data_IF_640256655081
#
_entry.id   IF_640256655081
#
_cell.length_a   1.000
_cell.length_b   1.000
_cell.length_c   1.000
_cell.angle_alpha   90.00
_cell.angle_beta   90.00
_cell.angle_gamma   90.00
#
_symmetry.space_group_name_H-M   'P 1'
#
loop_
_entity.id
_entity.type
_entity.pdbx_description
1 polymer ?
#
# COMPACT_ATOMS: atom_id res chain seq x y z
N UNK A 1 -21.61 -0.76 -2.82
CA UNK A 1 -20.76 -1.51 -3.63
C UNK A 1 -20.81 -3.15 -3.74
N UNK A 2 -20.39 -3.16 -4.70
CA UNK A 2 -20.98 -5.02 -4.91
C UNK A 2 -20.14 -6.13 -4.26
N UNK A 3 -20.60 -6.92 -3.53
CA UNK A 3 -19.65 -8.21 -2.52
C UNK A 3 -19.57 -9.44 -3.38
N UNK A 4 -17.57 -9.15 -3.24
CA UNK A 4 -17.29 -10.57 -4.22
C UNK A 4 -17.89 -11.67 -4.70
N UNK A 5 -19.31 -12.24 -4.40
CA UNK A 5 -19.73 -13.36 -4.21
C UNK A 5 -20.01 -13.61 -5.79
N UNK A 6 -20.53 -12.60 -6.50
CA UNK A 6 -20.80 -12.59 -7.96
C UNK A 6 -19.78 -13.51 -8.83
N UNK A 7 -18.39 -13.21 -8.39
CA UNK A 7 -17.62 -14.43 -9.27
C UNK A 7 -17.16 -15.66 -8.92
N UNK A 8 -18.16 -15.86 -7.76
CA UNK A 8 -17.59 -17.52 -7.22
C UNK A 8 -19.05 -18.63 -7.18
N UNK A 9 -19.88 -17.70 -7.36
CA UNK A 9 -21.23 -18.72 -7.35
C UNK A 9 -21.06 -19.44 -6.03
N UNK A 10 -21.18 -18.47 -4.84
CA UNK A 10 -21.00 -18.89 -3.51
C UNK A 10 -22.62 -18.25 -3.00
N UNK A 11 -23.48 -18.88 -2.45
CA UNK A 11 -24.44 -18.71 -1.74
C UNK A 11 -24.11 -17.59 -0.75
N UNK A 12 -24.54 -16.31 -0.97
CA UNK A 12 -24.49 -15.70 0.19
C UNK A 12 -25.16 -15.96 1.98
N UNK A 13 -25.65 -16.93 1.74
CA UNK A 13 -26.64 -17.67 3.21
C UNK A 13 -25.75 -18.59 3.81
N UNK A 14 -24.87 -19.31 3.38
CA UNK A 14 -23.78 -20.24 3.68
C UNK A 14 -22.94 -19.20 4.34
N UNK A 15 -22.17 -17.96 3.85
CA UNK A 15 -21.66 -17.67 4.93
C UNK A 15 -21.82 -17.28 6.53
N UNK A 16 -21.12 -18.43 7.64
CA UNK A 16 -21.65 -18.01 8.69
C UNK A 16 -20.62 -17.68 9.84
N UNK A 17 -19.71 -17.01 9.25
CA UNK A 17 -18.66 -16.39 9.79
C UNK A 17 -17.79 -15.40 8.74
N UNK A 18 -17.50 -14.37 9.57
CA UNK A 18 -16.52 -13.25 8.35
C UNK A 18 -15.52 -12.93 9.66
N UNK A 19 -14.52 -12.49 9.80
CA UNK A 19 -13.39 -11.94 10.23
C UNK A 19 -13.06 -10.67 9.39
N UNK A 20 -12.98 -9.19 10.62
CA UNK A 20 -12.53 -8.19 10.01
C UNK A 20 -11.15 -7.60 10.48
N UNK A 21 -10.45 -7.49 10.10
CA UNK A 21 -8.85 -6.30 10.58
C UNK A 21 -9.06 -5.26 9.91
N UNK A 22 -8.31 -4.03 10.62
CA UNK A 22 -7.87 -3.07 10.05
C UNK A 22 -7.59 -1.81 11.12
N UNK A 23 -7.35 -0.42 10.59
CA UNK A 23 -6.52 0.18 11.55
C UNK A 23 -7.43 0.78 12.45
N UNK A 24 -7.38 1.42 13.79
CA UNK A 24 -8.20 1.73 14.67
C UNK A 24 -9.39 2.77 14.48
N UNK A 25 -8.83 3.71 13.49
CA UNK A 25 -10.15 4.55 12.90
C UNK A 25 -10.59 3.61 11.81
N UNK A 26 -10.56 3.08 11.02
CA UNK A 26 -11.48 1.96 9.87
C UNK A 26 -12.24 0.79 11.06
N UNK A 27 -11.88 0.77 12.55
CA UNK A 27 -12.49 -0.41 12.93
C UNK A 27 -13.50 0.45 13.97
N UNK A 28 -13.42 1.45 14.21
CA UNK A 28 -14.55 2.27 14.62
C UNK A 28 -15.13 3.37 13.47
N UNK A 29 -14.96 3.30 12.71
CA UNK A 29 -16.04 3.45 11.26
C UNK A 29 -16.72 2.54 10.97
N UNK A 30 -16.31 1.13 11.26
CA UNK A 30 -16.64 -0.28 10.70
C UNK A 30 -18.07 -0.54 11.87
N UNK A 31 -17.55 -0.58 12.78
CA UNK A 31 -18.62 -0.65 14.08
C UNK A 31 -19.66 0.77 14.51
N UNK A 32 -19.39 1.85 13.70
CA UNK A 32 -20.21 3.22 13.86
C UNK A 32 -20.03 3.37 14.97
N UNK A 33 -19.06 3.37 15.77
CA UNK A 33 -17.97 4.13 17.09
C UNK A 33 -17.29 5.51 16.66
N UNK A 34 -17.83 6.71 16.83
CA UNK A 34 -17.09 8.21 16.85
C UNK A 34 -15.82 7.86 17.28
N UNK A 35 -14.31 8.34 15.71
CA UNK A 35 -13.40 8.21 15.75
C UNK A 35 -12.65 9.61 16.30
N UNK A 36 -13.55 10.42 16.96
CA UNK A 36 -13.22 12.06 16.87
C UNK A 36 -11.98 11.40 17.97
N UNK A 37 -11.86 11.27 19.21
CA UNK A 37 -10.68 11.06 20.12
C UNK A 37 -9.27 10.64 19.81
N UNK A 38 -9.62 9.99 18.62
CA UNK A 38 -8.15 9.38 18.11
C UNK A 38 -7.24 10.32 17.72
N UNK A 39 -7.61 11.44 17.15
CA UNK A 39 -6.72 12.44 16.90
C UNK A 39 -6.44 13.37 17.42
N UNK A 40 -7.53 13.51 18.75
CA UNK A 40 -7.57 14.60 19.69
C UNK A 40 -6.17 14.15 20.71
N UNK A 41 -5.14 15.12 21.46
CA UNK A 41 -4.49 14.59 22.47
C UNK A 41 -5.11 14.18 23.83
N UNK A 42 -5.60 13.32 24.16
CA UNK A 42 -3.80 12.36 24.64
C UNK A 42 -4.32 11.13 23.27
N UNK A 43 -4.89 11.39 21.94
CA UNK A 43 -4.84 9.92 21.08
C UNK A 43 -5.52 8.88 21.69
N UNK A 44 -6.82 8.67 21.90
CA UNK A 44 -7.16 7.86 22.60
C UNK A 44 -8.21 7.16 21.71
N UNK A 45 -8.32 5.75 21.86
CA UNK A 45 -9.13 4.87 20.93
C UNK A 45 -10.22 4.96 22.25
N UNK A 46 -11.71 4.86 21.65
CA UNK A 46 -12.80 4.59 22.53
C UNK A 46 -12.94 2.63 22.78
N UNK A 47 -12.00 2.10 21.69
CA UNK A 47 -11.90 0.28 22.11
C UNK A 47 -11.10 0.06 21.50
N UNK A 48 -9.89 -0.82 21.99
CA UNK A 48 -9.23 -1.56 21.12
C UNK A 48 -9.55 -3.00 20.43
N UNK A 49 -10.89 -3.08 21.43
CA UNK A 49 -10.92 -4.84 21.38
C UNK A 49 -13.00 -4.61 20.70
N UNK A 50 -13.31 -5.23 19.92
CA UNK A 50 -15.14 -5.09 19.71
C UNK A 50 -15.87 -6.27 19.95
N UNK A 51 -16.30 -6.13 20.61
CA UNK A 51 -17.14 -7.56 20.84
C UNK A 51 -17.46 -8.32 19.76
N UNK A 52 -17.72 -9.34 19.79
CA UNK A 52 -18.25 -10.72 18.94
C UNK A 52 -19.59 -10.01 18.40
N UNK A 53 -20.13 -9.39 17.26
CA UNK A 53 -21.60 -9.07 16.98
C UNK A 53 -21.78 -10.16 15.39
N UNK A 54 -22.87 -10.21 15.28
CA UNK A 54 -24.13 -10.48 14.06
C UNK A 54 -23.64 -9.61 13.04
N UNK A 55 -23.51 -9.68 11.54
CA UNK A 55 -23.74 -9.26 10.43
C UNK A 55 -24.82 -8.13 10.98
N UNK A 56 -26.01 -8.36 11.07
CA UNK A 56 -27.17 -7.56 11.20
C UNK A 56 -26.97 -6.65 12.42
N UNK A 57 -26.21 -6.76 13.33
CA UNK A 57 -25.79 -5.85 14.86
C UNK A 57 -25.46 -4.58 13.84
N UNK A 58 -24.19 -5.04 12.92
CA UNK A 58 -23.22 -4.09 12.41
C UNK A 58 -24.04 -3.78 11.09
N UNK A 59 -25.19 -3.51 10.61
CA UNK A 59 -25.70 -3.48 9.65
C UNK A 59 -25.46 -3.57 8.13
N UNK A 60 -24.46 -5.15 8.31
CA UNK A 60 -24.30 -5.91 7.23
C UNK A 60 -25.34 -6.83 6.33
N UNK A 61 -25.93 -6.02 5.53
CA UNK A 61 -26.87 -6.64 4.72
C UNK A 61 -27.51 -7.98 3.87
N UNK A 62 -25.85 -8.11 3.41
CA UNK A 62 -25.84 -8.83 2.38
C UNK A 62 -25.45 -10.38 3.10
N UNK A 63 -24.83 -10.43 4.04
CA UNK A 63 -24.65 -11.89 4.95
C UNK A 63 -25.10 -11.92 6.69
N UNK A 64 -26.55 -12.32 6.53
CA UNK A 64 -27.38 -12.04 7.22
C UNK A 64 -26.97 -12.92 8.56
N UNK A 65 -26.24 -14.38 8.18
CA UNK A 65 -26.19 -15.32 9.42
C UNK A 65 -24.94 -15.40 9.87
N UNK A 66 -24.00 -14.27 9.46
CA UNK A 66 -22.92 -14.42 9.65
C UNK A 66 -22.36 -13.76 10.89
N UNK A 67 -21.61 -14.63 11.91
CA UNK A 67 -20.77 -14.23 12.84
C UNK A 67 -19.72 -13.45 12.39
N UNK A 68 -19.35 -12.12 13.32
CA UNK A 68 -18.64 -11.03 12.95
C UNK A 68 -17.71 -11.27 13.94
N UNK A 69 -16.44 -11.17 13.61
CA UNK A 69 -15.18 -11.33 14.94
C UNK A 69 -14.09 -10.16 14.06
N UNK A 70 -13.26 -9.61 15.42
CA UNK A 70 -12.66 -8.53 14.94
C UNK A 70 -11.30 -8.73 15.53
N UNK A 71 -10.10 -8.77 14.68
CA UNK A 71 -8.58 -8.20 15.54
C UNK A 71 -8.61 -7.34 16.29
N UNK A 72 -8.09 -7.51 17.35
CA UNK A 72 -7.83 -6.37 18.83
C UNK A 72 -6.63 -5.39 17.67
N UNK A 73 -6.57 -4.29 17.81
CA UNK A 73 -5.71 -3.08 18.04
C UNK A 73 -4.90 -3.01 19.22
N UNK A 74 -3.92 -2.30 19.32
CA UNK A 74 -3.38 -2.13 20.59
C UNK A 74 -3.01 -0.82 20.77
N UNK A 75 -3.50 0.65 19.78
CA UNK A 75 -3.14 1.75 20.33
C UNK A 75 -4.08 2.89 18.86
N UNK A 76 -4.03 3.85 19.38
CA UNK A 76 -4.59 4.54 18.13
C UNK A 76 -4.31 4.54 16.79
N UNK A 77 -3.07 4.19 16.61
CA UNK A 77 -2.44 4.43 15.32
C UNK A 77 -1.79 2.73 15.53
N UNK A 78 -2.17 2.18 16.20
CA UNK A 78 -1.54 0.12 15.82
C UNK A 78 -2.97 -0.43 15.98
N UNK A 79 -3.53 -1.02 14.55
CA UNK A 79 -5.05 -1.26 14.35
C UNK A 79 -4.76 -2.67 14.83
N UNK A 80 -5.83 -3.42 14.29
CA UNK A 80 -6.08 -4.70 14.10
C UNK A 80 -5.24 -5.57 12.94
N UNK A 81 -5.02 -4.56 11.82
CA UNK A 81 -4.43 -4.80 10.59
C UNK A 81 -3.01 -5.15 11.04
N UNK A 82 -2.42 -4.55 12.23
CA UNK A 82 -0.86 -4.66 12.75
C UNK A 82 -0.82 -6.54 13.45
N UNK A 83 -2.17 -6.04 14.24
CA UNK A 83 -1.83 -7.27 14.75
C UNK A 83 -2.33 -8.62 14.37
N UNK A 84 -2.88 -8.38 13.12
CA UNK A 84 -3.21 -9.94 12.08
C UNK A 84 -1.89 -10.02 11.50
N UNK A 85 -0.86 -9.21 11.07
CA UNK A 85 0.19 -9.29 10.36
C UNK A 85 1.25 -9.99 11.28
N UNK A 86 1.24 -9.67 12.48
CA UNK A 86 1.63 -10.51 14.03
C UNK A 86 1.33 -11.69 13.80
N UNK A 87 0.36 -12.09 13.80
CA UNK A 87 -0.09 -13.26 13.73
C UNK A 87 -0.01 -14.21 12.23
N UNK A 88 -0.03 -13.48 11.32
CA UNK A 88 0.11 -14.18 10.02
C UNK A 88 2.04 -14.62 9.54
N UNK A 89 2.49 -13.85 10.71
CA UNK A 89 4.19 -13.79 10.10
C UNK A 89 4.60 -15.17 11.37
N UNK A 90 3.98 -15.39 12.38
CA UNK A 90 4.03 -16.09 13.49
C UNK A 90 5.31 -15.58 14.48
N UNK A 91 5.78 -14.04 14.26
CA UNK A 91 6.31 -13.44 14.86
C UNK A 91 6.32 -13.44 16.08
N UNK A 92 5.48 -13.51 16.66
CA UNK A 92 5.28 -13.87 18.63
C UNK A 92 5.81 -15.48 19.23
N UNK A 93 6.18 -16.33 17.91
CA UNK A 93 6.61 -17.30 18.42
C UNK A 93 8.02 -17.60 18.01
N UNK A 94 8.09 -16.73 17.67
CA UNK A 94 10.07 -16.66 16.77
C UNK A 94 10.72 -16.22 18.15
N UNK A 95 11.99 -16.93 18.43
CA UNK A 95 12.74 -16.47 19.14
C UNK A 95 14.04 -15.31 18.68
N UNK A 96 14.16 -14.81 17.75
CA UNK A 96 14.80 -14.18 16.70
C UNK A 96 14.26 -12.82 17.22
N UNK A 97 15.04 -11.99 17.10
CA UNK A 97 14.53 -10.37 17.21
C UNK A 97 14.13 -10.31 15.13
N UNK A 98 12.96 -10.22 15.08
CA UNK A 98 12.48 -9.76 13.97
C UNK A 98 12.16 -8.22 13.70
N UNK A 99 11.95 -7.25 12.61
CA UNK A 99 11.32 -6.81 12.10
C UNK A 99 10.23 -6.35 11.26
N UNK A 100 8.86 -6.52 11.54
CA UNK A 100 7.51 -6.12 10.64
C UNK A 100 7.59 -5.10 10.36
N UNK A 101 7.10 -4.69 8.71
CA UNK A 101 7.00 -3.30 8.42
C UNK A 101 5.23 -3.39 7.46
N UNK A 102 4.84 -2.80 8.32
CA UNK A 102 3.67 -2.43 7.18
C UNK A 102 3.55 -1.13 6.55
N UNK A 103 3.54 -1.06 5.09
CA UNK A 103 3.71 0.02 4.21
C UNK A 103 2.55 0.40 3.66
N UNK A 104 1.81 1.10 4.32
CA UNK A 104 0.33 1.83 3.44
C UNK A 104 0.57 3.36 3.37
N UNK A 105 -0.72 3.78 3.39
CA UNK A 105 -1.01 5.10 3.33
C UNK A 105 0.16 5.86 5.24
N UNK A 106 -0.15 4.95 5.85
CA UNK A 106 0.80 4.81 7.39
C UNK A 106 1.60 3.86 7.14
N UNK A 107 3.02 3.86 7.52
CA UNK A 107 4.06 3.17 7.84
C UNK A 107 4.16 2.77 9.20
N UNK A 108 3.15 1.35 9.73
CA UNK A 108 3.21 1.00 10.51
C UNK A 108 4.46 -0.18 10.76
N UNK A 109 5.33 -0.27 11.89
CA UNK A 109 6.40 -1.38 12.31
C UNK A 109 6.33 -1.85 13.76
N UNK A 110 6.85 -3.11 13.73
CA UNK A 110 7.03 -3.97 14.62
C UNK A 110 8.54 -4.46 14.93
N UNK A 111 9.01 -3.98 16.14
CA UNK A 111 10.04 -5.13 16.40
C UNK A 111 10.33 -5.55 17.65
N UNK A 112 10.91 -6.89 17.64
CA UNK A 112 10.22 -7.54 18.58
C UNK A 112 10.59 -9.45 18.38
N UNK A 113 10.18 -10.22 19.58
CA UNK A 113 10.32 -11.73 19.29
C UNK A 113 9.09 -12.17 20.17
N UNK A 114 9.26 -13.89 20.71
CA UNK A 114 8.21 -14.47 21.73
C UNK A 114 8.26 -13.39 22.93
N UNK A 115 9.34 -13.08 23.27
CA UNK A 115 9.83 -12.39 24.46
C UNK A 115 8.64 -10.80 24.82
N UNK A 116 8.91 -9.83 24.37
CA UNK A 116 8.53 -8.78 24.02
C UNK A 116 8.43 -8.21 22.48
N UNK A 117 7.58 -7.24 22.54
CA UNK A 117 7.46 -6.67 21.28
C UNK A 117 7.01 -5.13 21.49
N UNK A 118 7.76 -4.24 20.10
CA UNK A 118 7.37 -2.92 20.62
C UNK A 118 7.00 -2.38 18.89
N UNK A 119 5.45 -1.63 19.02
CA UNK A 119 5.18 -1.10 17.71
C UNK A 119 5.15 0.30 17.44
N UNK A 120 5.32 1.04 16.52
CA UNK A 120 5.20 2.19 16.05
C UNK A 120 4.80 2.62 14.91
N UNK A 121 3.52 3.79 14.55
CA UNK A 121 3.36 4.07 13.76
C UNK A 121 4.04 5.64 13.34
N UNK A 122 4.29 5.86 11.71
CA UNK A 122 4.68 6.90 11.21
C UNK A 122 3.95 7.66 9.92
N UNK A 123 3.70 8.71 9.98
CA UNK A 123 2.99 9.07 8.57
C UNK A 123 4.16 8.66 7.31
N UNK A 124 3.58 8.10 6.56
CA UNK A 124 4.23 7.85 5.50
C UNK A 124 3.85 8.80 3.85
N UNK A 125 2.66 8.05 3.96
CA UNK A 125 1.55 9.06 2.66
C UNK A 125 1.72 7.90 1.75
N UNK A 126 0.69 7.73 1.04
CA UNK A 126 -0.03 6.88 0.08
C UNK A 126 1.03 6.96 -1.05
N UNK A 127 1.99 7.50 -1.35
CA UNK A 127 3.06 7.17 -2.23
C UNK A 127 3.11 5.38 -2.89
N UNK A 128 3.24 4.45 -2.33
CA UNK A 128 3.17 3.21 -2.23
C UNK A 128 2.31 2.13 -2.85
N UNK A 129 0.65 3.31 -2.40
CA UNK A 129 -0.24 2.89 -3.08
C UNK A 129 -0.50 3.51 -4.29
N UNK A 130 0.14 4.04 -4.72
CA UNK A 130 -0.41 4.86 -5.99
C UNK A 130 -0.76 6.04 -6.04
N UNK A 131 -0.83 6.61 -4.67
CA UNK A 131 -1.18 7.69 -3.99
C UNK A 131 -0.57 8.96 -4.45
N UNK A 132 -0.63 10.73 -5.27
CA UNK A 132 0.01 11.48 -4.89
C UNK A 132 1.24 11.27 -5.83
N UNK A 133 1.60 9.81 -6.65
CA UNK A 133 2.28 9.57 -7.79
C UNK A 133 1.45 9.77 -9.33
N UNK A 134 2.04 10.92 -9.82
CA UNK A 134 1.43 11.23 -11.25
C UNK A 134 0.93 10.07 -11.96
N UNK A 135 1.83 9.36 -12.36
CA UNK A 135 1.48 8.09 -12.93
C UNK A 135 1.36 6.79 -12.10
N UNK A 136 1.24 7.08 -10.49
CA UNK A 136 0.90 6.10 -9.68
C UNK A 136 -0.31 4.89 -9.63
N UNK A 137 -0.60 3.84 -9.49
CA UNK A 137 -1.92 3.29 -9.39
C UNK A 137 -1.53 2.10 -8.48
N UNK A 138 -2.76 1.27 -8.34
CA UNK A 138 -2.75 -0.12 -7.13
C UNK A 138 -2.31 -1.10 -8.14
N UNK A 139 -1.83 -1.82 -7.26
CA UNK A 139 -1.27 -2.79 -7.92
C UNK A 139 -2.42 -3.93 -8.54
N UNK A 140 -2.64 -3.40 -9.71
CA UNK A 140 -3.92 -4.47 -10.30
C UNK A 140 -3.37 -5.00 -12.16
N UNK A 141 -3.96 -5.13 -12.79
CA UNK A 141 -3.73 -5.52 -13.83
C UNK A 141 -3.31 -4.54 -15.42
N UNK A 142 -2.50 -4.33 -15.69
CA UNK A 142 -1.55 -2.90 -16.03
C UNK A 142 -1.10 -2.08 -15.47
N UNK A 143 -0.79 -2.67 -14.23
CA UNK A 143 0.30 -1.90 -13.38
C UNK A 143 1.77 -2.26 -13.85
N UNK A 144 2.45 -1.27 -13.59
CA UNK A 144 3.96 -1.96 -13.89
C UNK A 144 4.66 -2.41 -12.20
N UNK A 145 5.07 -3.26 -12.48
CA UNK A 145 5.49 -4.14 -11.10
C UNK A 145 6.96 -4.52 -11.04
N UNK A 146 7.64 -4.47 -11.81
CA UNK A 146 9.04 -4.46 -11.95
C UNK A 146 9.89 -3.44 -12.86
N UNK A 147 11.01 -2.96 -12.66
CA UNK A 147 11.52 -2.32 -13.50
C UNK A 147 12.85 -2.62 -13.44
N UNK A 148 13.71 -2.32 -14.81
CA UNK A 148 15.33 -2.39 -15.11
C UNK A 148 15.95 -1.43 -15.60
N UNK A 149 16.36 -0.57 -15.47
CA UNK A 149 17.44 0.66 -16.55
C UNK A 149 18.71 -0.13 -16.85
N UNK A 150 18.90 -0.23 -17.82
CA UNK A 150 19.95 -0.39 -18.74
C UNK A 150 21.07 0.33 -18.26
N UNK A 151 22.18 0.44 -18.07
CA UNK A 151 23.21 1.42 -17.64
C UNK A 151 24.00 1.98 -18.75
N UNK A 152 24.24 1.11 -19.92
CA UNK A 152 24.64 1.13 -21.53
C UNK A 152 23.37 2.67 -21.67
N UNK A 153 22.07 2.38 -22.36
CA UNK A 153 21.34 2.92 -23.01
C UNK A 153 20.36 4.06 -21.94
N UNK A 154 20.21 3.71 -20.62
CA UNK A 154 18.86 4.14 -19.84
C UNK A 154 17.85 3.83 -20.25
N UNK A 155 17.33 2.46 -21.00
CA UNK A 155 16.06 1.92 -21.36
C UNK A 155 15.80 1.56 -20.28
N UNK A 156 14.33 1.52 -20.07
CA UNK A 156 13.56 0.57 -19.08
C UNK A 156 12.78 -0.70 -19.58
N UNK A 157 13.39 -1.83 -19.39
CA UNK A 157 12.50 -3.06 -19.02
C UNK A 157 11.59 -2.71 -17.93
N UNK A 158 10.17 -3.68 -18.39
CA UNK A 158 9.48 -3.54 -17.35
C UNK A 158 8.28 -4.85 -17.33
N UNK A 159 8.17 -5.18 -16.40
CA UNK A 159 7.20 -6.53 -15.93
C UNK A 159 5.98 -5.38 -15.35
N UNK A 160 4.95 -6.18 -16.60
CA UNK A 160 3.26 -5.47 -15.72
C UNK A 160 2.40 -6.71 -15.05
N UNK A 161 2.02 -6.54 -14.06
CA UNK A 161 0.60 -7.57 -14.07
C UNK A 161 -0.15 -7.75 -14.78
N UNK A 162 -0.62 -9.25 -14.99
CA UNK A 162 -1.48 -9.67 -16.22
C UNK A 162 -1.00 -9.65 -17.46
N UNK A 163 0.55 -9.58 -17.84
CA UNK A 163 0.99 -8.37 -18.67
C UNK A 163 0.18 -7.33 -19.32
N UNK A 164 0.30 -7.41 -21.05
CA UNK A 164 0.15 -6.67 -22.07
C UNK A 164 0.25 -4.88 -21.56
N UNK A 165 -0.44 -3.86 -21.99
CA UNK A 165 -0.07 -2.37 -22.33
C UNK A 165 -0.09 -2.08 -20.74
N UNK A 166 1.08 -1.30 -20.09
CA UNK A 166 1.09 -1.12 -19.11
C UNK A 166 -0.04 0.57 -19.11
N UNK A 167 -0.82 1.24 -17.64
CA UNK A 167 -1.58 1.88 -17.40
C UNK A 167 -0.59 3.08 -16.08
N UNK A 168 -0.13 2.66 -15.53
CA UNK A 168 0.65 2.94 -14.19
C UNK A 168 1.64 2.21 -14.04
N UNK A 169 2.34 2.54 -12.81
CA UNK A 169 3.47 2.28 -12.50
C UNK A 169 2.30 1.86 -10.25
N UNK A 170 2.56 0.41 -9.73
CA UNK A 170 2.82 0.33 -8.67
C UNK A 170 3.46 0.38 -8.03
N UNK A 171 3.00 0.41 -6.39
CA UNK A 171 4.12 0.61 -5.31
C UNK A 171 5.58 -0.56 -5.41
N UNK A 172 5.62 -1.15 -5.52
CA UNK A 172 6.87 -2.19 -5.89
C UNK A 172 7.56 -1.47 -7.63
N UNK A 173 6.95 -0.91 -8.73
CA UNK A 173 6.88 0.13 -9.57
C UNK A 173 7.79 0.39 -9.10
N UNK A 174 7.38 1.88 -8.15
CA UNK A 174 8.26 2.93 -7.61
C UNK A 174 9.45 2.83 -6.90
N UNK A 175 9.70 1.37 -6.16
CA UNK A 175 10.54 1.50 -5.60
C UNK A 175 11.63 0.54 -6.28
N UNK A 176 11.25 -0.20 -7.07
CA UNK A 176 12.47 -0.31 -8.23
C UNK A 176 12.68 0.86 -8.99
N UNK A 177 11.59 1.26 -9.39
CA UNK A 177 12.53 2.78 -10.61
C UNK A 177 13.31 3.88 -9.82
N UNK A 178 12.90 4.16 -8.73
CA UNK A 178 13.99 4.82 -7.51
C UNK A 178 15.47 3.97 -7.47
N UNK A 179 15.04 2.92 -7.30
CA UNK A 179 16.74 2.30 -6.53
C UNK A 179 17.19 1.68 -8.09
N UNK A 180 16.73 1.40 -9.07
CA UNK A 180 17.34 1.60 -10.52
C UNK A 180 17.96 2.71 -10.90
N UNK A 181 17.54 3.85 -11.00
CA UNK A 181 17.85 5.45 -11.35
C UNK A 181 18.93 5.77 -10.34
N UNK A 182 19.20 5.23 -8.84
CA UNK A 182 19.95 5.87 -7.81
C UNK A 182 21.21 4.87 -8.67
N UNK A 183 21.21 3.58 -8.83
CA UNK A 183 22.11 2.60 -8.83
C UNK A 183 22.77 2.70 -9.96
N UNK A 184 21.65 3.55 -11.33
CA UNK A 184 22.70 3.60 -12.14
C UNK A 184 23.38 5.13 -13.17
N UNK A 185 22.70 5.84 -11.46
CA UNK A 185 22.97 7.43 -11.89
C UNK A 185 22.43 8.39 -12.66
N UNK A 186 21.23 8.03 -12.79
CA UNK A 186 19.93 8.99 -13.40
C UNK A 186 19.70 9.56 -12.21
N UNK A 187 19.51 9.17 -10.67
CA UNK A 187 19.36 10.63 -9.93
C UNK A 187 20.41 10.26 -9.04
N UNK A 188 20.57 11.49 -8.09
CA UNK A 188 21.65 11.43 -6.79
C UNK A 188 20.92 10.98 -6.22
N UNK A 189 21.92 11.27 -4.43
CA UNK A 189 21.19 11.33 -3.38
C UNK A 189 20.40 11.74 -2.65
N UNK A 190 20.10 12.90 -3.63
CA UNK A 190 18.78 13.71 -3.30
C UNK A 190 17.58 13.73 -3.89
N UNK A 191 17.47 12.81 -4.61
CA UNK A 191 16.68 12.50 -5.66
C UNK A 191 16.25 13.43 -7.03
N UNK A 192 17.64 13.96 -7.05
CA UNK A 192 17.87 15.53 -8.23
C UNK A 192 18.17 14.56 -9.82
N UNK A 193 17.24 14.56 -10.37
CA UNK A 193 18.40 14.34 -11.93
C UNK A 193 19.11 14.80 -12.26
N UNK A 194 20.27 13.70 -12.56
CA UNK A 194 21.37 13.85 -13.01
C UNK A 194 21.19 14.51 -14.77
N UNK A 195 21.62 15.52 -15.09
CA UNK A 195 21.02 16.08 -16.21
C UNK A 195 22.67 15.97 -17.23
N UNK A 196 23.66 15.76 -16.95
CA UNK A 196 24.79 15.40 -17.86
C UNK A 196 25.16 14.07 -18.52
N UNK A 197 24.04 13.07 -17.82
CA UNK A 197 23.87 11.57 -18.26
C UNK A 197 23.75 11.62 -20.08
N UNK A 198 23.10 12.85 -20.92
CA UNK A 198 23.03 12.57 -22.40
C UNK A 198 21.63 11.32 -22.18
N UNK A 199 21.05 11.33 -21.84
CA UNK A 199 19.73 10.49 -22.15
C UNK A 199 18.66 11.01 -22.08
N UNK A 200 18.11 9.90 -23.36
CA UNK A 200 17.46 10.64 -24.29
C UNK A 200 15.62 10.40 -24.02
N UNK A 201 15.87 9.47 -22.65
CA UNK A 201 14.32 8.88 -21.34
C UNK A 201 14.13 10.45 -20.87
N UNK A 202 14.74 11.35 -20.30
CA UNK A 202 14.96 12.39 -19.35
C UNK A 202 14.45 13.39 -20.65
N UNK A 203 13.06 13.79 -19.98
CA UNK A 203 12.36 15.66 -20.68
C UNK A 203 12.43 16.44 -20.01
N UNK A 204 13.46 17.52 -20.29
CA UNK A 204 13.17 18.66 -18.93
C UNK A 204 12.68 20.14 -19.60
N UNK A 205 11.79 20.44 -19.44
CA UNK A 205 10.80 21.69 -19.75
C UNK A 205 10.82 22.79 -18.73
N UNK A 206 11.47 23.81 -18.78
CA UNK A 206 10.86 25.39 -17.40
C UNK A 206 11.35 24.37 -16.03
N UNK A 207 11.99 23.63 -15.96
CA UNK A 207 12.74 23.06 -14.59
C UNK A 207 11.84 21.94 -14.24
N UNK A 208 11.10 21.62 -15.21
CA UNK A 208 10.06 19.75 -14.13
C UNK A 208 11.18 18.96 -15.32
N UNK A 209 11.74 18.09 -14.71
CA UNK A 209 12.28 16.84 -15.34
C UNK A 209 11.49 15.91 -15.16
N UNK A 210 11.09 14.78 -16.26
CA UNK A 210 10.40 13.93 -16.33
C UNK A 210 11.13 12.50 -16.78
N UNK A 211 11.76 11.39 -16.13
CA UNK A 211 12.15 10.34 -16.67
C UNK A 211 11.08 9.32 -17.49
N UNK A 212 10.95 9.46 -18.78
CA UNK A 212 9.95 8.44 -19.78
C UNK A 212 10.23 6.87 -19.60
N UNK A 213 9.78 6.50 -18.67
CA UNK A 213 9.45 4.51 -18.64
C UNK A 213 9.09 3.74 -19.95
N UNK A 214 7.65 4.77 -20.26
CA UNK A 214 6.77 3.94 -21.12
C UNK A 214 6.50 5.03 -22.20
N UNK A 215 6.91 5.14 -23.52
CA UNK A 215 6.25 6.26 -24.03
C UNK A 215 4.45 5.95 -24.50
N UNK A 216 3.53 6.93 -25.21
CA UNK A 216 2.37 6.71 -24.97
C UNK A 216 1.79 5.97 -25.55
N UNK A 217 2.30 5.60 -27.44
CA UNK A 217 1.70 4.54 -28.01
C UNK A 217 2.23 3.26 -27.55
N UNK A 218 2.90 3.44 -26.67
CA UNK A 218 3.00 1.52 -26.19
C UNK A 218 2.54 1.52 -25.02
N UNK A 219 1.67 2.53 -24.10
CA UNK A 219 0.81 2.30 -22.46
C UNK A 219 -0.88 2.24 -23.37
N UNK A 220 -1.49 1.58 -22.28
CA UNK A 220 -3.09 1.31 -22.76
C UNK A 220 -3.87 2.74 -22.58
N UNK A 221 -3.30 3.56 -21.86
CA UNK A 221 -3.94 5.42 -22.46
C UNK A 221 -3.87 5.98 -23.08
N UNK A 222 -2.51 5.84 -23.90
CA UNK A 222 -2.24 6.66 -24.95
C UNK A 222 -1.08 7.81 -24.66
N UNK A 223 -1.33 8.41 -23.17
CA UNK A 223 -0.02 9.06 -22.73
C UNK A 223 1.20 8.45 -21.84
N UNK A 224 2.25 9.19 -22.20
CA UNK A 224 3.71 8.50 -21.71
C UNK A 224 3.29 7.92 -20.42
N UNK A 225 4.11 6.83 -19.57
CA UNK A 225 4.14 6.71 -18.14
C UNK A 225 5.41 7.19 -17.69
N UNK A 226 5.68 8.05 -16.80
CA UNK A 226 7.12 8.77 -16.59
C UNK A 226 7.14 8.97 -15.30
N UNK A 227 7.97 8.99 -14.35
CA UNK A 227 8.45 9.75 -12.67
C UNK A 227 9.47 10.73 -12.97
N UNK A 228 9.02 11.83 -12.38
CA UNK A 228 9.14 13.62 -11.68
C UNK A 228 9.89 13.57 -10.91
N UNK A 229 10.48 14.47 -10.63
CA UNK A 229 11.56 14.77 -9.22
C UNK A 229 10.65 15.15 -8.34
N UNK A 230 9.03 15.51 -8.52
CA UNK A 230 7.87 15.96 -7.26
C UNK A 230 7.57 14.25 -7.21
N UNK A 231 7.84 13.70 -7.80
CA UNK A 231 7.21 12.30 -7.53
C UNK A 231 8.27 11.52 -6.98
N UNK A 232 9.55 11.40 -6.41
CA UNK A 232 10.64 11.39 -5.92
C UNK A 232 10.86 11.87 -4.60
N UNK A 233 10.51 12.93 -4.75
CA UNK A 233 10.87 13.57 -3.05
C UNK A 233 9.50 13.54 -2.44
#
# INVERSE_FOLDING_TARGET
SEFPTTSSHIDVDSIVSMMVSGNSTMMHLFYGVPPRYIREEPYVTVANKFSSSTAKEISIKHIKNAHVYSIQGVASYLGGDITSGILATDMYREKELALFLDLGTNGELVVGNSEWMMGCSCSAGPAFEGGGVKCGIRAVDGAIEKISISQKTYKCQIEVIGGGKPRGICGSGLIDVVGEMYLKGVIDRKGKFNKDIGNKYLRCADDDCQYILVEGKNSATGEDIYISEVDID
#
